data_IF_165978638840
#
_entry.id   IF_165978638840
#
_cell.length_a   1.000
_cell.length_b   1.000
_cell.length_c   1.000
_cell.angle_alpha   90.00
_cell.angle_beta   90.00
_cell.angle_gamma   90.00
#
_symmetry.space_group_name_H-M   'P 1'
#
loop_
_entity.id
_entity.type
_entity.pdbx_description
1 polymer ?
#
# COMPACT_ATOMS: atom_id res chain seq x y z
N UNK A 1 15.72 -3.50 8.94
CA UNK A 1 16.78 -1.90 8.75
C UNK A 1 16.07 -0.92 8.02
N UNK A 2 15.50 0.15 8.44
CA UNK A 2 15.06 0.91 7.41
C UNK A 2 16.22 2.03 6.64
N UNK A 3 16.05 1.85 5.33
CA UNK A 3 17.13 2.62 4.42
C UNK A 3 16.29 3.48 3.96
N UNK A 4 17.48 4.73 4.02
CA UNK A 4 16.41 6.02 2.99
C UNK A 4 17.33 6.44 2.28
N UNK A 5 16.66 6.69 0.98
CA UNK A 5 16.67 6.31 -0.74
C UNK A 5 17.21 7.93 -0.84
N UNK A 6 16.95 8.62 0.07
CA UNK A 6 17.12 9.89 -0.61
C UNK A 6 15.40 10.39 -1.05
N UNK A 7 15.47 11.48 -1.44
CA UNK A 7 14.07 12.39 -2.08
C UNK A 7 13.80 11.82 -2.92
N UNK A 8 12.66 11.28 -3.08
CA UNK A 8 11.82 11.00 -4.55
C UNK A 8 11.39 11.89 -5.24
N UNK A 9 11.21 13.59 -4.66
CA UNK A 9 10.97 14.68 -4.91
C UNK A 9 11.25 15.47 -3.79
N UNK A 10 11.08 17.13 -4.34
CA UNK A 10 11.32 17.67 -3.16
C UNK A 10 10.31 18.27 -1.91
N UNK A 11 10.96 17.65 -0.47
CA UNK A 11 10.12 17.44 0.46
C UNK A 11 9.81 15.70 0.53
N UNK A 12 9.83 15.01 -0.72
CA UNK A 12 9.38 13.73 -0.59
C UNK A 12 10.52 12.63 0.04
N UNK A 13 10.26 11.95 1.32
CA UNK A 13 11.43 11.05 1.28
C UNK A 13 11.03 9.41 1.12
N UNK A 14 11.91 8.84 -0.21
CA UNK A 14 11.86 7.42 -0.25
C UNK A 14 12.30 6.51 0.76
N UNK A 15 11.76 5.41 1.51
CA UNK A 15 12.28 4.55 2.30
C UNK A 15 12.37 3.28 2.04
N UNK A 16 13.22 1.99 2.28
CA UNK A 16 13.20 0.90 1.85
C UNK A 16 13.55 0.10 3.02
N UNK A 17 12.96 -1.07 3.28
CA UNK A 17 13.03 -1.81 4.36
C UNK A 17 12.84 -3.19 3.61
N UNK A 18 13.59 -4.55 4.22
CA UNK A 18 12.74 -5.96 4.26
C UNK A 18 12.07 -6.34 5.42
N UNK A 19 11.05 -6.70 5.08
CA UNK A 19 9.84 -7.23 6.09
C UNK A 19 9.21 -8.03 5.34
N UNK A 20 8.02 -8.50 6.73
CA UNK A 20 7.40 -9.92 6.17
C UNK A 20 6.25 -9.42 5.89
N UNK A 21 5.34 -9.47 4.90
CA UNK A 21 3.68 -8.82 4.45
C UNK A 21 3.18 -9.79 4.15
N UNK A 22 1.83 -10.36 4.85
CA UNK A 22 0.86 -11.63 4.63
C UNK A 22 2.02 -13.01 4.23
N UNK A 23 2.83 -13.39 5.41
CA UNK A 23 3.95 -14.38 5.31
C UNK A 23 5.01 -14.69 4.32
N UNK A 24 4.73 -13.64 3.66
CA UNK A 24 5.62 -13.73 2.73
C UNK A 24 7.27 -12.04 3.25
N UNK A 25 8.67 -12.59 2.84
CA UNK A 25 9.19 -11.88 2.90
C UNK A 25 9.57 -10.75 1.63
N UNK A 26 9.55 -9.76 2.04
CA UNK A 26 10.01 -9.02 0.49
C UNK A 26 10.86 -7.92 1.20
N UNK A 27 11.16 -6.81 0.14
CA UNK A 27 11.85 -5.62 0.27
C UNK A 27 10.82 -4.73 -0.63
N UNK A 28 10.35 -3.28 0.23
CA UNK A 28 10.04 -3.07 -0.23
C UNK A 28 10.51 -1.33 -0.11
N UNK A 29 10.35 -0.95 -1.45
CA UNK A 29 10.74 0.59 -1.47
C UNK A 29 9.37 1.49 -1.68
N UNK A 30 9.08 2.70 -0.71
CA UNK A 30 8.08 3.37 -0.94
C UNK A 30 8.15 4.85 -0.63
N UNK A 31 6.64 6.07 -0.64
CA UNK A 31 6.93 6.83 -0.68
C UNK A 31 6.20 7.01 1.08
N UNK A 32 6.57 7.54 1.80
CA UNK A 32 5.95 8.46 3.32
C UNK A 32 4.75 9.75 2.46
N UNK A 33 3.70 9.73 2.73
CA UNK A 33 2.81 10.83 2.55
C UNK A 33 2.99 11.48 4.29
N UNK A 34 4.29 12.55 4.04
CA UNK A 34 3.81 13.30 5.65
C UNK A 34 2.58 14.16 6.48
N UNK A 35 1.87 14.46 5.65
CA UNK A 35 0.75 15.10 5.71
C UNK A 35 -0.28 14.10 6.71
N UNK A 36 -0.30 12.79 5.69
CA UNK A 36 -1.07 11.84 6.28
C UNK A 36 -0.54 11.58 7.48
N UNK A 37 1.22 11.14 7.64
CA UNK A 37 1.83 10.52 8.48
C UNK A 37 1.45 11.66 10.04
N UNK A 38 1.95 12.92 9.90
CA UNK A 38 1.78 13.79 10.82
C UNK A 38 0.21 13.80 11.38
N UNK A 39 -1.13 14.23 10.78
CA UNK A 39 -2.59 13.73 10.35
C UNK A 39 -2.60 12.33 11.85
N UNK A 40 -2.19 11.37 11.42
CA UNK A 40 -2.13 10.01 12.27
C UNK A 40 -2.05 10.19 13.35
N UNK A 41 -0.30 11.07 13.66
CA UNK A 41 0.12 11.30 15.00
C UNK A 41 -0.77 12.11 15.79
N UNK A 42 -1.15 13.10 15.58
CA UNK A 42 -1.71 14.26 16.11
C UNK A 42 -2.69 13.48 16.72
N UNK A 43 -3.93 12.62 15.67
CA UNK A 43 -4.71 11.96 16.40
C UNK A 43 -4.78 10.45 17.17
N UNK A 44 -3.38 10.49 17.48
CA UNK A 44 -3.13 9.09 18.15
C UNK A 44 -3.29 7.04 17.34
N UNK A 45 -3.38 7.94 15.81
CA UNK A 45 -4.06 7.18 15.24
C UNK A 45 -2.83 5.56 15.01
N UNK A 46 -3.14 4.62 14.63
CA UNK A 46 -1.84 3.43 14.11
C UNK A 46 -1.87 3.43 12.48
N UNK A 47 -1.52 2.31 12.06
CA UNK A 47 -1.61 1.58 10.93
C UNK A 47 -3.12 0.97 10.75
N UNK A 48 -4.11 0.70 9.83
CA UNK A 48 -5.46 0.35 9.86
C UNK A 48 -4.99 -0.85 9.05
N UNK A 49 -5.06 -2.64 9.56
CA UNK A 49 -5.32 -3.87 9.00
C UNK A 49 -5.85 -4.02 8.76
N UNK A 50 -7.69 -3.63 8.91
CA UNK A 50 -8.89 -4.55 8.69
C UNK A 50 -9.26 -4.06 7.53
N UNK A 51 -9.05 -4.99 6.21
CA UNK A 51 -9.22 -5.17 5.22
C UNK A 51 -11.21 -4.66 4.73
N UNK A 52 -11.81 -5.04 5.72
CA UNK A 52 -13.23 -4.59 5.69
C UNK A 52 -13.53 -3.73 5.86
N UNK A 53 -12.91 -2.89 6.38
CA UNK A 53 -12.78 -1.43 6.94
C UNK A 53 -12.14 -0.56 6.12
N UNK A 54 -10.81 -0.96 5.51
CA UNK A 54 -10.27 -0.09 4.17
C UNK A 54 -11.43 -0.10 3.02
N UNK A 55 -12.04 -1.02 2.91
CA UNK A 55 -12.88 -1.23 2.15
C UNK A 55 -14.34 -0.60 2.09
N UNK A 56 -14.79 -0.47 3.24
CA UNK A 56 -15.91 0.70 3.64
C UNK A 56 -15.56 1.90 3.49
N UNK A 57 -14.26 2.27 3.93
CA UNK A 57 -13.40 3.59 3.85
C UNK A 57 -13.23 4.32 2.14
N UNK A 58 -13.20 2.71 1.21
CA UNK A 58 -13.18 3.20 -0.32
C UNK A 58 -14.36 3.53 -0.98
N UNK A 59 -15.42 3.71 0.24
CA UNK A 59 -16.46 3.43 -0.75
C UNK A 59 -17.24 5.28 -0.58
N UNK A 60 -16.41 6.18 0.93
CA UNK A 60 -16.44 6.94 1.23
C UNK A 60 -15.55 7.88 0.34
N UNK A 61 -16.27 9.56 0.05
CA UNK A 61 -15.35 10.37 -0.33
C UNK A 61 -13.96 10.95 0.82
N UNK A 62 -13.04 11.61 0.22
CA UNK A 62 -12.32 12.01 1.27
C UNK A 62 -13.14 13.66 1.60
N UNK A 63 -13.27 14.81 0.45
CA UNK A 63 -13.40 16.33 0.17
C UNK A 63 -14.59 16.32 0.78
N UNK A 64 -15.55 15.44 0.34
CA UNK A 64 -17.16 15.67 0.92
C UNK A 64 -18.34 14.84 1.60
N UNK A 65 -19.10 14.46 1.72
CA UNK A 65 -19.98 13.93 2.21
C UNK A 65 -20.60 12.79 1.31
N UNK A 66 -20.80 11.90 1.43
CA UNK A 66 -21.76 11.33 0.40
C UNK A 66 -22.73 10.01 1.01
N UNK A 67 -23.67 9.39 0.34
CA UNK A 67 -24.47 8.00 1.10
C UNK A 67 -23.58 6.99 1.29
N UNK A 68 -23.21 6.28 2.11
CA UNK A 68 -22.86 5.29 2.98
C UNK A 68 -23.23 3.92 2.63
N UNK A 69 -22.66 3.15 1.87
CA UNK A 69 -23.33 2.13 1.61
C UNK A 69 -23.88 1.20 2.49
N UNK A 70 -25.05 0.81 2.43
CA UNK A 70 -25.80 -0.20 3.68
C UNK A 70 -24.70 -1.06 4.11
N UNK A 71 -24.35 -1.86 3.06
CA UNK A 71 -23.31 -3.16 3.54
C UNK A 71 -21.93 -2.72 4.79
N UNK A 72 -21.76 -1.71 5.16
CA UNK A 72 -20.99 -0.74 5.50
C UNK A 72 -20.94 -0.33 6.91
N UNK A 73 -22.49 0.21 6.88
CA UNK A 73 -23.19 1.34 8.12
C UNK A 73 -22.64 0.95 9.54
N UNK A 74 -23.07 -0.51 9.56
CA UNK A 74 -22.91 -1.26 10.87
C UNK A 74 -21.18 -1.37 11.28
N UNK A 75 -20.77 -1.07 10.29
CA UNK A 75 -19.09 -1.41 10.71
C UNK A 75 -18.26 0.22 10.83
N UNK A 76 -18.97 1.31 9.88
CA UNK A 76 -18.46 2.57 9.83
C UNK A 76 -18.93 3.56 11.38
N UNK A 77 -19.85 2.78 11.64
CA UNK A 77 -20.93 3.68 13.09
C UNK A 77 -19.85 3.27 13.89
N UNK A 78 -19.00 2.01 14.08
CA UNK A 78 -18.52 1.82 15.47
C UNK A 78 -17.47 2.67 16.04
N UNK A 79 -17.02 2.63 16.97
CA UNK A 79 -15.83 3.45 17.84
C UNK A 79 -14.84 3.18 17.40
N UNK A 80 -14.38 2.01 16.97
CA UNK A 80 -13.14 1.72 16.06
C UNK A 80 -13.17 2.25 14.76
N UNK A 81 -14.10 2.62 14.17
CA UNK A 81 -14.01 3.48 12.74
C UNK A 81 -13.83 5.23 13.00
N UNK A 82 -14.73 4.98 14.23
CA UNK A 82 -15.02 6.46 14.40
C UNK A 82 -13.33 7.75 14.52
N UNK A 83 -12.31 7.46 14.21
CA UNK A 83 -11.60 7.89 13.90
C UNK A 83 -10.72 7.90 12.58
N UNK A 84 -11.57 7.06 12.03
CA UNK A 84 -10.98 6.64 10.36
C UNK A 84 -12.37 7.47 9.66
N UNK A 85 -13.48 7.73 10.41
CA UNK A 85 -14.06 8.13 9.19
C UNK A 85 -15.05 8.96 9.80
N UNK A 86 -15.99 9.95 9.28
CA UNK A 86 -17.62 11.28 10.08
C UNK A 86 -18.59 10.59 9.47
N UNK A 87 -19.32 10.54 10.44
CA UNK A 87 -20.51 10.02 10.02
C UNK A 87 -21.71 10.73 10.25
N UNK A 88 -22.95 11.05 9.72
CA UNK A 88 -23.90 12.22 9.62
C UNK A 88 -25.09 11.56 9.17
N UNK A 89 -25.86 11.26 10.41
CA UNK A 89 -27.53 10.61 10.19
C UNK A 89 -28.20 11.74 9.26
N UNK A 90 -28.83 12.06 8.33
CA UNK A 90 -30.20 12.74 7.21
C UNK A 90 -31.31 12.86 8.58
N UNK A 91 -31.82 13.43 8.85
CA UNK A 91 -33.05 13.42 9.52
C UNK A 91 -33.93 11.88 8.35
N UNK A 92 -34.20 11.85 7.11
CA UNK A 92 -34.79 10.40 7.08
C UNK A 92 -33.78 9.44 7.55
N UNK A 93 -32.98 9.38 8.21
CA UNK A 93 -32.26 7.91 8.93
C UNK A 93 -31.47 7.52 7.46
N UNK A 94 -30.95 8.39 6.59
CA UNK A 94 -29.86 7.69 5.92
C UNK A 94 -28.92 8.15 6.31
N UNK A 95 -27.68 7.57 6.57
CA UNK A 95 -26.61 7.14 7.02
C UNK A 95 -25.16 8.17 5.58
N UNK A 96 -24.78 9.22 6.01
CA UNK A 96 -24.14 9.87 5.18
C UNK A 96 -22.53 10.04 5.46
N UNK A 97 -21.87 10.08 4.83
CA UNK A 97 -19.89 9.92 5.40
C UNK A 97 -18.86 10.16 4.37
N UNK A 98 -17.93 10.70 5.07
CA UNK A 98 -16.78 10.79 4.54
C UNK A 98 -15.20 10.26 5.61
N UNK A 99 -14.74 9.54 4.51
CA UNK A 99 -13.35 8.91 5.77
C UNK A 99 -12.24 10.01 5.22
N UNK A 100 -11.86 9.88 6.71
CA UNK A 100 -10.95 10.66 7.34
C UNK A 100 -9.10 10.03 7.16
N UNK A 101 -9.07 8.87 6.66
CA UNK A 101 -7.65 8.11 6.11
C UNK A 101 -7.86 8.41 4.90
N UNK A 102 -6.53 8.75 4.32
CA UNK A 102 -5.18 8.49 3.53
C UNK A 102 -4.66 7.01 3.04
N UNK A 103 -3.75 6.90 2.31
CA UNK A 103 -2.92 5.92 2.18
C UNK A 103 -1.82 6.24 2.91
N UNK A 104 -1.05 6.23 3.93
CA UNK A 104 0.04 7.08 4.49
C UNK A 104 1.60 6.55 3.78
N UNK A 105 1.33 5.37 2.84
CA UNK A 105 2.51 5.37 2.04
C UNK A 105 1.64 5.05 0.50
N UNK A 106 2.59 5.31 -0.47
CA UNK A 106 2.99 5.20 -1.96
C UNK A 106 3.98 4.18 -2.00
N UNK A 107 3.63 2.37 -1.89
CA UNK A 107 4.17 1.78 -2.79
C UNK A 107 4.94 1.61 -4.13
N UNK A 108 6.29 1.76 -3.97
CA UNK A 108 6.59 2.14 -5.57
C UNK A 108 7.74 0.83 -5.75
N UNK A 109 7.95 0.04 -5.11
CA UNK A 109 8.37 -1.20 -5.33
C UNK A 109 8.45 -2.56 -5.04
N UNK A 110 8.50 -3.54 -4.95
CA UNK A 110 8.41 -4.72 -4.54
C UNK A 110 9.45 -5.70 -5.03
N UNK A 111 9.95 -6.36 -4.02
CA UNK A 111 11.12 -7.04 -4.17
C UNK A 111 11.21 -8.32 -3.48
N UNK A 112 10.70 -9.68 -4.40
CA UNK A 112 10.87 -10.90 -4.29
C UNK A 112 11.69 -11.83 -4.48
N UNK A 113 12.02 -13.12 -3.89
CA UNK A 113 13.59 -13.99 -4.16
C UNK A 113 13.10 -14.46 -5.01
N UNK A 114 12.26 -14.73 -6.04
CA UNK A 114 11.69 -15.37 -7.03
C UNK A 114 10.95 -14.72 -8.22
N UNK A 115 10.70 -15.31 -9.35
CA UNK A 115 9.12 -14.50 -10.13
C UNK A 115 7.80 -14.83 -9.42
N UNK A 116 7.79 -16.27 -9.43
CA UNK A 116 6.85 -16.69 -8.66
C UNK A 116 6.13 -15.76 -6.98
N UNK A 117 7.14 -15.86 -6.75
CA UNK A 117 6.92 -14.96 -5.49
C UNK A 117 6.39 -13.61 -5.91
N UNK A 118 6.99 -13.00 -6.68
CA UNK A 118 6.86 -11.27 -6.94
C UNK A 118 5.48 -11.38 -7.87
N UNK A 119 4.91 -12.39 -8.48
CA UNK A 119 3.45 -12.66 -9.39
C UNK A 119 2.80 -12.73 -8.61
N UNK A 120 2.73 -12.93 -6.77
CA UNK A 120 1.28 -12.96 -6.02
C UNK A 120 1.37 -11.43 -5.50
N UNK A 121 2.00 -10.70 -5.54
CA UNK A 121 1.88 -9.15 -5.76
C UNK A 121 1.29 -8.49 -6.55
N UNK A 122 0.89 -8.84 -8.11
CA UNK A 122 -0.19 -8.18 -8.81
C UNK A 122 -0.87 -7.45 -8.44
N UNK A 123 -0.88 -5.59 -8.44
CA UNK A 123 -1.55 -5.05 -8.01
C UNK A 123 -1.46 -3.86 -6.95
N UNK A 124 -0.57 -4.92 -6.02
CA UNK A 124 -0.17 -4.40 -5.16
C UNK A 124 1.16 -2.65 -5.46
N UNK A 125 1.67 -3.24 -6.27
CA UNK A 125 2.80 -2.14 -7.25
C UNK A 125 3.70 -2.74 -8.24
N UNK A 126 5.11 -1.93 -8.55
CA UNK A 126 5.86 -2.52 -9.75
C UNK A 126 6.78 -3.29 -8.58
N UNK A 127 6.93 -4.37 -9.48
CA UNK A 127 7.90 -5.22 -8.59
C UNK A 127 8.65 -6.17 -9.46
N UNK A 128 9.83 -6.40 -8.61
CA UNK A 128 11.18 -6.78 -8.86
C UNK A 128 11.36 -8.41 -8.01
N UNK A 129 11.57 -9.23 -9.10
CA UNK A 129 12.38 -10.63 -9.01
C UNK A 129 13.58 -10.80 -8.88
N UNK A 130 14.67 -11.35 -7.56
CA UNK A 130 15.89 -11.27 -7.48
C UNK A 130 15.67 -12.36 -7.85
N UNK A 131 17.25 -13.25 -9.20
CA UNK A 131 17.36 -14.28 -9.55
C UNK A 131 18.46 -14.90 -8.50
N UNK A 132 18.88 -15.76 -8.42
CA UNK A 132 20.01 -16.51 -7.91
C UNK A 132 21.07 -16.95 -8.81
N UNK A 133 20.98 -16.70 -10.16
CA UNK A 133 22.07 -17.31 -10.71
C UNK A 133 21.28 -16.34 -12.61
N UNK A 134 21.80 -17.57 -13.21
CA UNK A 134 22.24 -16.83 -14.91
C UNK A 134 20.31 -16.97 -15.03
N UNK A 135 19.73 -16.50 -15.98
CA UNK A 135 18.12 -16.20 -15.98
C UNK A 135 18.36 -16.54 -17.63
N UNK A 136 17.28 -17.64 -17.79
CA UNK A 136 17.25 -18.14 -19.17
C UNK A 136 16.21 -16.98 -20.47
N UNK A 137 16.37 -17.13 -22.08
CA UNK A 137 15.49 -16.46 -22.40
C UNK A 137 14.55 -16.33 -22.09
N UNK A 138 13.73 -17.16 -21.84
CA UNK A 138 11.98 -17.69 -21.83
C UNK A 138 12.08 -17.00 -20.48
N UNK A 139 12.22 -17.31 -19.05
CA UNK A 139 12.50 -16.39 -18.03
C UNK A 139 11.86 -15.31 -17.89
N UNK A 140 13.01 -14.14 -18.66
CA UNK A 140 13.09 -13.18 -19.20
C UNK A 140 11.72 -12.86 -20.28
N UNK A 141 11.54 -13.76 -21.07
CA UNK A 141 10.31 -13.05 -21.88
C UNK A 141 8.96 -13.48 -21.13
N UNK A 142 8.65 -14.42 -19.85
CA UNK A 142 7.75 -14.51 -19.16
C UNK A 142 7.62 -13.05 -18.44
N UNK A 143 8.49 -12.59 -17.47
CA UNK A 143 8.74 -11.64 -16.70
C UNK A 143 8.60 -10.49 -17.65
N UNK A 144 8.88 -10.11 -18.80
CA UNK A 144 8.30 -9.33 -19.57
C UNK A 144 7.07 -9.25 -19.82
N UNK A 145 6.27 -10.16 -19.90
CA UNK A 145 4.91 -10.93 -20.43
C UNK A 145 3.99 -10.52 -19.07
N UNK A 146 4.49 -10.63 -17.84
CA UNK A 146 3.66 -10.22 -16.77
C UNK A 146 4.43 -8.82 -15.95
N UNK A 147 5.18 -8.07 -16.70
CA UNK A 147 5.81 -7.01 -16.21
C UNK A 147 6.32 -6.89 -14.79
N UNK A 148 7.17 -8.00 -14.54
CA UNK A 148 7.83 -8.20 -13.20
C UNK A 148 9.35 -8.05 -13.75
N UNK A 149 9.73 -7.03 -13.17
CA UNK A 149 11.36 -6.73 -13.31
C UNK A 149 12.01 -7.52 -12.72
N UNK A 150 13.61 -7.93 -13.34
CA UNK A 150 14.49 -8.80 -12.95
C UNK A 150 15.65 -7.91 -12.48
N UNK A 151 16.64 -8.24 -11.70
CA UNK A 151 17.34 -8.26 -10.54
C UNK A 151 18.47 -9.27 -10.57
N UNK A 152 19.71 -9.15 -10.75
CA UNK A 152 21.12 -9.91 -11.07
C UNK A 152 21.28 -10.19 -8.92
N UNK A 153 21.60 -10.88 -8.51
CA UNK A 153 22.69 -10.80 -7.04
C UNK A 153 23.49 -9.60 -6.71
N UNK A 154 23.97 -9.29 -7.62
CA UNK A 154 25.04 -8.07 -7.41
C UNK A 154 24.32 -6.52 -7.76
N UNK A 155 22.74 -6.69 -7.94
CA UNK A 155 22.15 -6.13 -7.61
C UNK A 155 21.54 -5.35 -9.33
N UNK A 156 22.35 -5.49 -10.38
CA UNK A 156 22.23 -5.29 -11.68
C UNK A 156 20.56 -5.29 -12.04
N UNK A 157 19.98 -4.16 -12.65
CA UNK A 157 18.60 -4.30 -13.23
C UNK A 157 18.65 -5.32 -14.89
N UNK A 158 18.51 -6.18 -15.30
CA UNK A 158 18.45 -6.80 -16.16
C UNK A 158 16.90 -6.32 -16.91
N UNK A 159 15.48 -6.49 -16.13
CA UNK A 159 14.35 -6.08 -16.76
C UNK A 159 13.85 -4.97 -16.02
N UNK A 160 13.24 -3.79 -16.42
CA UNK A 160 13.04 -3.25 -15.51
C UNK A 160 11.28 -3.29 -14.99
N UNK A 161 10.44 -3.21 -13.99
CA UNK A 161 9.10 -3.39 -13.57
C UNK A 161 8.42 -2.85 -14.61
N UNK A 162 7.25 -3.16 -15.07
CA UNK A 162 6.50 -2.32 -15.50
C UNK A 162 5.72 -1.57 -14.34
N UNK A 163 5.77 -0.15 -14.95
CA UNK A 163 5.23 0.91 -14.14
C UNK A 163 3.80 0.97 -14.16
N UNK A 164 2.93 -0.07 -15.14
CA UNK A 164 1.69 0.04 -15.01
C UNK A 164 0.63 -0.21 -13.75
N UNK A 165 0.70 0.98 -12.85
CA UNK A 165 -0.23 0.85 -11.08
C UNK A 165 -1.71 0.38 -12.24
N UNK A 166 -2.48 -0.45 -11.33
CA UNK A 166 -3.90 -0.15 -11.93
C UNK A 166 -4.91 0.87 -11.27
N UNK A 167 -5.65 1.57 -12.56
CA UNK A 167 -6.12 2.68 -12.10
C UNK A 167 -6.93 2.45 -10.98
N UNK A 168 -7.44 0.92 -10.47
CA UNK A 168 -8.22 0.84 -9.50
C UNK A 168 -7.33 1.01 -8.07
N UNK A 169 -7.35 1.93 -7.02
CA UNK A 169 -7.24 1.40 -5.59
C UNK A 169 -7.98 0.56 -4.82
N UNK A 170 -7.49 -0.83 -4.69
CA UNK A 170 -8.19 -1.50 -4.05
C UNK A 170 -8.14 -1.64 -2.08
N UNK A 171 -8.78 -2.16 -1.70
CA UNK A 171 -8.73 -2.43 0.14
C UNK A 171 -7.58 -3.48 0.05
N UNK A 172 -6.90 -4.51 -0.73
CA UNK A 172 -5.92 -5.04 -0.79
C UNK A 172 -5.00 -4.22 -0.66
N UNK A 173 -5.24 -3.43 -1.67
CA UNK A 173 -3.56 -2.62 -1.97
C UNK A 173 -3.09 -1.58 -1.00
N UNK A 174 -4.66 -0.63 -0.53
CA UNK A 174 -4.28 -0.03 0.75
C UNK A 174 -3.78 -0.51 1.68
N UNK A 175 -4.28 -2.12 2.27
CA UNK A 175 -3.79 -2.92 3.40
C UNK A 175 -2.91 -2.89 3.22
N UNK A 176 -2.22 -3.52 2.08
CA UNK A 176 -0.55 -3.85 1.84
C UNK A 176 -0.02 -2.08 2.43
N UNK A 177 -0.07 -1.00 1.75
CA UNK A 177 0.31 0.12 2.34
C UNK A 177 0.41 0.29 3.47
N UNK A 178 -0.78 0.14 4.73
CA UNK A 178 -1.22 -0.08 5.77
C UNK A 178 -0.74 -1.17 6.70
N UNK A 179 0.07 -1.96 6.01
CA UNK A 179 1.38 -2.81 6.56
C UNK A 179 2.85 -2.58 6.13
N UNK A 180 2.83 -1.91 5.45
CA UNK A 180 4.25 -1.21 4.82
C UNK A 180 4.45 -0.01 6.09
N UNK A 181 3.55 0.49 6.16
CA UNK A 181 3.52 2.28 7.09
C UNK A 181 3.62 1.41 8.80
N UNK A 182 3.03 0.55 8.92
CA UNK A 182 3.24 -0.48 10.27
C UNK A 182 4.65 -0.23 10.94
N UNK A 183 5.37 -1.54 9.84
CA UNK A 183 6.93 -1.51 9.80
C UNK A 183 7.52 -0.24 9.82
N UNK A 184 7.00 0.74 9.34
CA UNK A 184 7.54 2.03 9.14
C UNK A 184 7.75 2.96 10.33
N UNK A 185 6.84 2.55 11.24
CA UNK A 185 7.01 2.88 12.48
C UNK A 185 7.59 1.95 13.62
N UNK A 186 7.48 0.98 13.46
CA UNK A 186 8.42 -0.12 14.57
C UNK A 186 9.60 0.03 14.20
N UNK A 187 10.34 0.56 12.75
CA UNK A 187 11.58 0.32 12.38
C UNK A 187 12.11 2.24 12.89
N UNK A 188 10.94 2.68 13.67
CA UNK A 188 11.63 4.46 14.14
C UNK A 188 11.51 5.42 13.11
N UNK A 189 10.36 4.73 12.59
CA UNK A 189 9.78 6.10 11.30
C UNK A 189 8.92 6.97 11.79
#
# INVERSE_FOLDING_TARGET
>A
MLEVLGAARPGVLMFRHTGVFDRARLTVSYVLDPAEHESRLANGMGAETDEYLLAGLLTLPVDDIAPVDARFVKLLSTRKASRAVTIVNDPDGGAWGRRLLGSPVEVIEIEAESMDAAHRWTGYGPRLARTAGGIETFELTKAAHYGIGIVTPDGQRLLEPSTSRPLRWTSARWRFAELVYAQFRELGG
#
